data_IF_817097931558
#
_entry.id   IF_817097931558
#
_cell.length_a   1.000
_cell.length_b   1.000
_cell.length_c   1.000
_cell.angle_alpha   90.00
_cell.angle_beta   90.00
_cell.angle_gamma   90.00
#
_symmetry.space_group_name_H-M   'P 1'
#
loop_
_entity.id
_entity.type
_entity.pdbx_description
1 polymer ?
#
# COMPACT_ATOMS: atom_id res chain seq x y z
N UNK A 1 27.21 19.64 -0.87
CA UNK A 1 26.21 18.76 -1.69
C UNK A 1 25.64 18.23 -0.36
N UNK A 2 24.15 18.09 0.22
CA UNK A 2 23.52 17.59 1.06
C UNK A 2 23.16 15.94 0.81
N UNK A 3 23.73 15.05 1.28
CA UNK A 3 23.37 13.21 0.52
C UNK A 3 22.12 13.22 1.40
N UNK A 4 20.86 13.60 0.49
CA UNK A 4 19.51 13.69 0.66
C UNK A 4 19.56 12.02 0.73
N UNK A 5 19.99 10.97 1.86
CA UNK A 5 19.76 9.82 1.71
C UNK A 5 18.17 9.58 1.81
N UNK A 6 17.24 9.42 0.67
CA UNK A 6 15.90 9.39 0.48
C UNK A 6 15.53 7.88 0.87
N UNK A 7 14.77 7.54 1.79
CA UNK A 7 14.43 6.25 1.81
C UNK A 7 13.13 6.54 1.29
N UNK A 8 12.93 5.57 -0.34
CA UNK A 8 11.79 5.88 -0.82
C UNK A 8 10.72 4.29 -0.21
N UNK A 9 9.53 4.78 0.11
CA UNK A 9 8.53 3.65 0.12
C UNK A 9 8.57 2.86 -0.78
N UNK A 10 9.14 1.17 -0.41
CA UNK A 10 8.69 0.24 -1.79
C UNK A 10 7.03 0.10 -2.01
N UNK A 11 5.95 0.46 -1.36
CA UNK A 11 5.40 0.38 -1.88
C UNK A 11 4.21 1.93 -2.34
N UNK A 12 4.47 2.66 -2.73
CA UNK A 12 4.22 4.04 -2.87
C UNK A 12 5.53 5.67 -3.33
N UNK A 13 5.24 5.76 -4.25
CA UNK A 13 6.53 6.96 -4.82
C UNK A 13 6.52 7.94 -3.39
N UNK A 14 6.47 7.62 -2.60
CA UNK A 14 6.10 8.49 -1.19
C UNK A 14 7.95 8.24 -0.64
N UNK A 15 8.98 9.13 -0.29
CA UNK A 15 10.11 9.76 -0.42
C UNK A 15 10.50 10.62 0.99
N UNK A 16 10.84 10.02 1.93
CA UNK A 16 10.71 10.12 3.20
C UNK A 16 12.78 10.56 3.69
N UNK A 17 12.30 11.67 4.89
CA UNK A 17 14.09 11.98 5.00
C UNK A 17 14.53 10.80 6.34
N UNK A 18 13.95 10.07 6.77
CA UNK A 18 14.45 8.82 8.40
C UNK A 18 14.12 7.64 7.61
N UNK A 19 14.35 6.45 8.20
CA UNK A 19 13.93 5.25 8.21
C UNK A 19 12.77 5.18 9.43
N UNK A 20 12.84 5.82 10.44
CA UNK A 20 11.95 5.99 11.52
C UNK A 20 10.50 6.51 10.84
N UNK A 21 10.49 7.87 9.81
CA UNK A 21 9.56 8.26 8.88
C UNK A 21 8.57 7.32 8.08
N UNK A 22 10.23 6.50 7.33
CA UNK A 22 9.29 5.27 6.89
C UNK A 22 8.54 4.09 7.23
N UNK A 23 9.21 3.74 8.22
CA UNK A 23 8.43 2.90 8.76
C UNK A 23 7.14 3.06 9.33
N UNK A 24 7.21 4.23 10.22
CA UNK A 24 5.84 4.66 10.34
C UNK A 24 5.21 4.96 9.44
N UNK A 25 5.34 5.33 7.76
CA UNK A 25 4.81 5.44 7.20
C UNK A 25 3.83 4.46 6.46
N UNK A 26 4.72 3.20 6.53
CA UNK A 26 4.67 1.93 6.34
C UNK A 26 3.59 1.47 7.05
N UNK A 27 4.11 1.74 8.01
CA UNK A 27 2.93 0.55 9.68
C UNK A 27 1.68 1.62 9.26
N UNK A 28 1.60 2.53 9.32
CA UNK A 28 0.01 4.03 9.34
C UNK A 28 -0.25 4.02 7.62
N UNK A 29 0.09 4.15 6.62
CA UNK A 29 -0.43 4.52 5.28
C UNK A 29 -0.59 2.73 4.55
N UNK A 30 0.27 1.88 4.67
CA UNK A 30 0.00 0.64 4.03
C UNK A 30 -0.56 -0.26 5.20
N UNK A 31 0.31 -0.47 6.36
CA UNK A 31 -0.35 -1.86 7.33
C UNK A 31 -1.45 -1.27 8.38
N UNK A 32 -2.01 0.02 8.40
CA UNK A 32 -3.10 0.12 9.49
C UNK A 32 -4.20 0.71 8.50
N UNK A 33 -4.69 -0.17 9.18
CA UNK A 33 -6.61 0.07 9.00
C UNK A 33 -7.29 -0.57 7.80
N UNK A 34 -6.70 -1.47 7.34
CA UNK A 34 -7.27 -2.29 6.40
C UNK A 34 -7.35 -3.66 6.20
N UNK A 35 -7.73 -4.31 6.27
CA UNK A 35 -8.13 -5.86 6.61
C UNK A 35 -7.65 -6.51 4.94
N UNK A 36 -7.91 -5.48 3.87
CA UNK A 36 -8.12 -6.26 2.87
C UNK A 36 -7.77 -5.06 1.85
N UNK A 37 -5.78 -5.67 1.31
CA UNK A 37 -5.32 -5.04 0.74
C UNK A 37 -5.15 -5.83 -0.66
N UNK A 38 -4.97 -5.26 -2.29
CA UNK A 38 -4.67 -5.54 -3.12
C UNK A 38 -3.51 -5.75 -3.65
N UNK A 39 -3.17 -6.79 -3.67
CA UNK A 39 -1.07 -7.71 -3.94
C UNK A 39 -0.77 -6.94 -4.96
N UNK A 40 -1.78 -6.60 -6.11
CA UNK A 40 -1.24 -6.38 -7.72
C UNK A 40 -1.28 -5.07 -7.95
N UNK A 41 -1.73 -4.01 -7.18
CA UNK A 41 -2.14 -2.77 -6.97
C UNK A 41 -1.70 -1.81 -5.83
N UNK A 42 -1.29 -2.50 -5.01
CA UNK A 42 -0.68 -2.29 -3.72
C UNK A 42 -1.93 -1.02 -3.01
N UNK A 43 -3.57 -1.22 -3.23
CA UNK A 43 -4.66 -0.36 -3.09
C UNK A 43 -5.12 -1.23 -1.76
N UNK A 44 -5.40 -0.12 -0.78
CA UNK A 44 -5.96 -0.31 0.69
C UNK A 44 -7.32 -0.02 0.82
N UNK A 45 -8.13 -0.96 1.12
CA UNK A 45 -9.12 -0.70 1.04
C UNK A 45 -10.31 -1.23 2.86
N UNK A 46 -11.07 -0.30 3.19
CA UNK A 46 -11.62 -0.16 4.65
C UNK A 46 -12.35 -1.40 4.63
N UNK A 47 -13.21 -1.96 3.45
CA UNK A 47 -13.21 -3.16 3.67
C UNK A 47 -13.85 -4.48 2.13
N UNK A 48 -14.36 -5.84 2.98
CA UNK A 48 -13.59 -6.58 1.72
C UNK A 48 -14.38 -6.49 0.42
N UNK A 49 -15.61 -5.78 0.45
CA UNK A 49 -16.76 -5.72 -0.46
C UNK A 49 -16.43 -4.55 -1.25
N UNK A 50 -15.28 -3.35 -1.14
CA UNK A 50 -15.22 -2.84 -1.47
C UNK A 50 -13.47 -3.21 -2.89
N UNK A 51 -12.73 -4.00 -2.07
CA UNK A 51 -11.62 -4.33 -2.47
C UNK A 51 -12.07 -5.92 -3.49
N UNK A 52 -13.02 -6.61 -3.29
CA UNK A 52 -13.64 -7.65 -4.17
C UNK A 52 -13.81 -7.00 -5.01
N UNK A 53 -14.61 -5.80 -5.21
CA UNK A 53 -14.86 -5.05 -6.66
C UNK A 53 -14.14 -4.48 -6.95
N UNK A 54 -13.52 -3.84 -6.64
CA UNK A 54 -11.87 -3.30 -7.17
C UNK A 54 -11.25 -4.44 -8.19
N UNK A 55 -11.27 -5.46 -7.67
CA UNK A 55 -10.41 -7.03 -7.56
C UNK A 55 -11.18 -7.24 -9.12
N UNK A 56 -12.40 -7.41 -9.02
CA UNK A 56 -13.37 -7.81 -10.19
C UNK A 56 -13.21 -6.91 -11.00
N UNK A 57 -13.42 -5.22 -11.28
CA UNK A 57 -13.44 -4.14 -11.87
C UNK A 57 -11.75 -4.40 -12.94
N UNK A 58 -10.79 -3.98 -11.81
CA UNK A 58 -9.61 -3.64 -12.61
C UNK A 58 -8.63 -4.69 -12.42
N UNK A 59 -8.75 -6.00 -11.36
CA UNK A 59 -7.75 -7.00 -11.94
C UNK A 59 -8.66 -8.55 -12.52
N UNK A 60 -10.00 -8.06 -12.60
CA UNK A 60 -10.62 -9.54 -12.99
C UNK A 60 -10.24 -10.87 -12.36
N UNK A 61 -10.22 -10.79 -10.57
CA UNK A 61 -9.99 -11.46 -9.77
C UNK A 61 -11.24 -12.81 -9.79
N UNK A 62 -10.77 -13.84 -10.46
CA UNK A 62 -11.29 -15.01 -10.26
C UNK A 62 -11.14 -15.43 -8.91
N UNK A 63 -12.16 -15.63 -8.10
CA UNK A 63 -12.09 -16.02 -6.67
C UNK A 63 -11.93 -17.71 -7.49
N UNK A 64 -10.53 -18.33 -7.04
CA UNK A 64 -10.47 -19.28 -7.79
C UNK A 64 -10.59 -20.32 -6.29
N UNK A 65 -11.42 -21.24 -6.17
CA UNK A 65 -12.22 -21.55 -5.31
C UNK A 65 -11.54 -23.05 -4.84
#
# INVERSE_FOLDING_TARGET
>A
MRFFKKFKCGLCDKKLSSHEQLMQHQQTAHYSNTPYDCKECNIFFSSMEQMRTHLQKKHSYKKTR
#
